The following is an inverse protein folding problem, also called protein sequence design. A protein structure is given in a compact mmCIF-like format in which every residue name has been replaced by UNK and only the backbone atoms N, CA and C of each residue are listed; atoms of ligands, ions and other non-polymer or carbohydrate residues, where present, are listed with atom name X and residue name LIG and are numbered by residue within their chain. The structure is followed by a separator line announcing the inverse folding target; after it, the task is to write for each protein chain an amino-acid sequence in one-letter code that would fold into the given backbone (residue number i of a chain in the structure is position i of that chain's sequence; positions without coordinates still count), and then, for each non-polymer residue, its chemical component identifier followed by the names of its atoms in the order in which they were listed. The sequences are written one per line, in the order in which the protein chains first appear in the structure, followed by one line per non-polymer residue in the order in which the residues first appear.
data_IF_278596487031
#
_entry.id   IF_278596487031
#
_cell.length_a   1.000
_cell.length_b   1.000
_cell.length_c   1.000
_cell.angle_alpha   90.00
_cell.angle_beta   90.00
_cell.angle_gamma   90.00
#
_symmetry.space_group_name_H-M   'P 1'
#
loop_
_entity.id
_entity.type
_entity.pdbx_description
1 polymer ?
#
# COMPACT_ATOMS: atom_id res chain seq x y z
N UNK A 1 24.03 2.61 -3.50
CA UNK A 1 22.11 2.47 -3.75
C UNK A 1 21.73 3.33 -2.55
N UNK A 2 20.66 4.52 -2.64
CA UNK A 2 20.24 4.85 -1.68
C UNK A 2 19.11 4.24 -1.25
N UNK A 3 18.41 4.57 0.23
CA UNK A 3 17.63 4.05 0.86
C UNK A 3 16.43 3.75 0.19
N UNK A 4 15.89 4.71 -0.40
CA UNK A 4 14.69 4.71 -1.23
C UNK A 4 14.93 3.86 -2.91
N UNK A 5 16.42 4.16 -3.53
CA UNK A 5 16.32 3.32 -4.43
C UNK A 5 16.27 1.60 -4.18
N UNK A 6 16.53 1.23 -3.47
CA UNK A 6 16.56 0.16 -2.46
C UNK A 6 15.21 -0.20 -1.68
N UNK A 7 14.04 0.66 -2.13
CA UNK A 7 12.75 0.03 -1.48
C UNK A 7 12.13 0.29 -2.60
N UNK A 8 12.39 1.23 -3.78
CA UNK A 8 11.86 0.83 -4.93
C UNK A 8 12.09 -0.10 -5.48
N UNK A 9 13.07 -0.51 -5.70
CA UNK A 9 13.72 -2.01 -6.48
C UNK A 9 13.20 -2.88 -5.77
N UNK A 10 12.61 -3.15 -4.41
CA UNK A 10 12.14 -4.02 -3.42
C UNK A 10 10.30 -4.07 -3.96
N UNK A 11 10.14 -2.74 -3.92
CA UNK A 11 8.88 -2.99 -4.73
C UNK A 11 8.42 -3.34 -5.81
N UNK A 12 9.44 -3.35 -7.14
CA UNK A 12 9.19 -3.71 -8.05
C UNK A 12 9.45 -4.72 -8.49
N UNK A 13 10.30 -5.41 -7.73
CA UNK A 13 10.41 -7.04 -7.37
C UNK A 13 9.95 -8.02 -7.15
N UNK A 14 8.66 -7.27 -5.92
CA UNK A 14 7.99 -7.90 -4.74
C UNK A 14 9.25 -8.78 -3.82
N UNK A 15 10.42 -8.11 -3.10
CA UNK A 15 11.45 -8.82 -2.70
C UNK A 15 11.57 -8.49 -1.20
N UNK A 16 10.89 -8.81 -0.11
CA UNK A 16 10.47 -8.60 1.17
C UNK A 16 11.73 -8.27 1.71
N UNK A 17 12.66 -8.75 1.62
CA UNK A 17 13.81 -9.39 2.40
C UNK A 17 14.51 -7.84 1.96
N UNK A 18 14.51 -7.41 0.95
CA UNK A 18 15.39 -6.06 -0.30
C UNK A 18 14.52 -5.08 0.94
N UNK A 19 12.96 -5.25 1.01
CA UNK A 19 12.32 -4.09 1.29
C UNK A 19 12.85 -4.03 3.18
N UNK A 20 12.66 -5.29 3.94
CA UNK A 20 13.02 -4.71 5.14
C UNK A 20 13.94 -4.71 5.66
N UNK A 21 15.43 -4.64 4.69
CA UNK A 21 16.53 -4.15 4.69
C UNK A 21 16.80 -2.59 4.51
N UNK A 22 15.50 -1.53 4.21
CA UNK A 22 15.63 -0.35 3.96
C UNK A 22 15.11 0.74 5.34
N UNK A 23 14.80 -0.36 6.39
CA UNK A 23 13.58 0.09 7.50
C UNK A 23 14.68 -0.51 8.67
N UNK A 24 14.10 0.77 10.06
CA UNK A 24 14.59 0.50 11.04
C UNK A 24 14.20 -0.33 11.93
N UNK A 25 14.90 -1.02 12.66
CA UNK A 25 14.35 -2.13 13.67
C UNK A 25 12.70 -2.04 14.29
N UNK A 26 12.24 -0.57 14.50
CA UNK A 26 11.03 0.14 15.42
C UNK A 26 10.79 0.30 14.25
N UNK A 27 10.92 0.57 12.56
CA UNK A 27 9.76 1.06 11.79
C UNK A 27 8.51 1.21 12.42
N UNK A 28 8.19 2.61 11.94
CA UNK A 28 5.96 2.63 12.34
C UNK A 28 5.50 2.45 10.68
N UNK A 29 4.86 1.82 10.24
CA UNK A 29 4.18 2.04 9.22
C UNK A 29 2.65 2.11 9.62
N UNK A 30 2.06 3.74 8.54
CA UNK A 30 1.25 4.03 8.54
C UNK A 30 0.08 3.41 7.88
N UNK A 31 -1.12 2.79 8.08
CA UNK A 31 -1.89 2.36 6.39
C UNK A 31 -2.19 3.54 6.01
N UNK A 32 -2.85 3.71 4.82
CA UNK A 32 -3.68 4.69 3.68
C UNK A 32 -5.36 4.40 4.34
N UNK A 33 -5.74 3.32 4.65
CA UNK A 33 -6.98 2.69 4.11
C UNK A 33 -7.80 3.32 6.53
N UNK A 34 -7.01 3.01 6.96
CA UNK A 34 -7.57 3.67 8.67
C UNK A 34 -6.21 4.57 9.28
N UNK A 35 -6.46 5.09 10.05
CA UNK A 35 -6.17 5.74 11.32
C UNK A 35 -5.58 4.88 12.15
N UNK A 36 -6.81 3.91 12.92
CA UNK A 36 -6.44 2.29 13.60
C UNK A 36 -5.66 1.71 13.61
N UNK A 37 -4.69 1.43 12.73
CA UNK A 37 -3.83 0.28 12.37
C UNK A 37 -2.57 0.84 11.66
N UNK A 38 -1.45 0.21 12.78
CA UNK A 38 -0.06 0.43 12.61
C UNK A 38 0.79 -0.61 12.25
N UNK A 39 1.47 -0.54 11.52
CA UNK A 39 2.77 -1.90 11.93
C UNK A 39 3.97 -1.56 12.25
N UNK A 40 4.06 -2.14 13.61
CA UNK A 40 5.09 -1.86 14.16
C UNK A 40 6.56 -2.57 14.14
N UNK A 41 7.31 -2.47 13.74
CA UNK A 41 8.90 -3.33 13.41
C UNK A 41 8.79 -4.62 12.65
N UNK A 42 10.03 -5.08 11.73
CA UNK A 42 10.16 -5.76 10.91
C UNK A 42 8.99 -7.00 10.68
N UNK A 43 8.81 -7.57 12.13
CA UNK A 43 7.92 -8.78 12.29
C UNK A 43 6.62 -8.76 11.50
N UNK A 44 5.87 -7.63 12.39
CA UNK A 44 4.72 -7.28 11.49
C UNK A 44 4.87 -6.69 9.90
N UNK A 45 5.72 -5.42 9.63
CA UNK A 45 5.86 -5.57 8.36
C UNK A 45 6.30 -6.71 7.03
N UNK A 46 7.05 -7.69 7.69
CA UNK A 46 7.43 -8.84 7.22
C UNK A 46 5.52 -9.39 6.47
N UNK A 47 5.10 -9.39 7.72
CA UNK A 47 3.53 -9.73 7.01
C UNK A 47 3.16 -9.40 6.26
N UNK A 48 2.96 -7.72 6.45
CA UNK A 48 1.90 -6.87 5.25
C UNK A 48 2.93 -6.79 4.22
N UNK A 49 4.15 -6.82 4.24
CA UNK A 49 4.97 -6.48 3.02
C UNK A 49 4.61 -7.76 2.07
N UNK A 50 4.73 -9.04 2.27
CA UNK A 50 4.59 -10.44 1.92
C UNK A 50 3.15 -10.48 1.23
N UNK A 51 2.07 -9.59 1.58
CA UNK A 51 0.61 -9.88 1.59
C UNK A 51 0.54 -8.88 0.30
N UNK A 52 1.04 -7.47 0.61
CA UNK A 52 0.96 -6.44 -0.70
C UNK A 52 1.62 -6.94 -1.67
N UNK A 53 2.80 -7.70 -2.01
CA UNK A 53 3.55 -7.92 -3.12
C UNK A 53 3.17 -9.32 -3.78
N UNK A 54 1.99 -9.90 -2.79
CA UNK A 54 1.21 -11.41 -3.50
C UNK A 54 0.13 -10.63 -4.38
N UNK A 55 -0.04 -9.24 -4.40
CA UNK A 55 -1.37 -9.13 -5.04
C UNK A 55 -1.19 -7.72 -5.58
N UNK A 56 -0.06 -6.91 -5.60
CA UNK A 56 0.42 -5.37 -6.22
C UNK A 56 0.88 -6.44 -7.31
N UNK A 57 0.16 -5.97 -8.80
CA UNK A 57 0.83 -5.90 -9.93
C UNK A 57 1.39 -4.90 -11.06
N UNK A 58 2.55 -5.03 -11.43
CA UNK A 58 3.23 -4.03 -12.85
C UNK A 58 3.14 -2.84 -11.84
N UNK A 59 4.21 -2.39 -10.28
CA UNK A 59 4.26 -1.78 -9.71
C UNK A 59 5.77 -1.21 -10.36
N UNK A 60 5.07 0.38 -10.80
CA UNK A 60 6.12 1.35 -11.29
C UNK A 60 6.15 2.98 -10.64
N UNK A 61 7.45 3.09 -10.57
CA UNK A 61 7.60 4.15 -9.11
C UNK A 61 8.10 5.12 -10.38
N UNK A 62 7.52 6.22 -10.37
CA UNK A 62 7.46 7.64 -11.20
C UNK A 62 7.88 8.90 -10.15
N UNK A 63 7.97 8.95 -9.42
CA UNK A 63 8.60 10.47 -8.30
C UNK A 63 9.06 9.62 -7.43
N UNK A 64 10.55 10.57 -6.68
CA UNK A 64 10.95 10.34 -5.70
C UNK A 64 11.59 11.50 -5.66
N UNK A 65 11.33 12.31 -4.50
CA UNK A 65 11.78 13.56 -4.15
C UNK A 65 11.79 13.77 -3.01
N UNK A 66 12.71 14.50 -2.21
CA UNK A 66 12.79 14.90 -0.69
C UNK A 66 14.57 15.51 -0.82
N UNK A 67 14.74 15.38 0.41
CA UNK A 67 16.21 15.83 1.36
C UNK A 67 16.79 13.90 1.94
N UNK A 68 17.54 14.13 2.48
CA UNK A 68 18.17 12.83 3.68
C UNK A 68 17.33 12.57 4.68
N UNK A 69 16.28 13.17 5.13
CA UNK A 69 15.38 13.26 5.96
C UNK A 69 14.57 12.70 5.75
N UNK A 70 13.53 12.96 4.41
CA UNK A 70 12.33 13.59 4.48
C UNK A 70 12.19 13.23 3.02
N UNK A 71 10.86 11.95 2.25
CA UNK A 71 11.20 11.44 1.00
C UNK A 71 9.73 11.10 0.64
N UNK A 72 9.20 11.41 -0.38
CA UNK A 72 8.08 11.13 -1.34
C UNK A 72 8.67 9.76 -1.91
N UNK A 73 8.52 8.90 -2.03
CA UNK A 73 8.10 7.53 -3.31
C UNK A 73 6.60 7.82 -3.58
N UNK A 74 6.60 7.79 -4.89
CA UNK A 74 5.11 7.55 -5.47
C UNK A 74 5.42 6.36 -6.74
N UNK A 75 4.52 5.28 -7.07
CA UNK A 75 4.24 4.45 -7.91
C UNK A 75 3.18 4.21 -7.94
N UNK A 76 2.33 3.50 -9.14
CA UNK A 76 1.64 2.79 -10.07
C UNK A 76 1.52 1.49 -10.16
N UNK A 77 0.19 0.86 -9.73
CA UNK A 77 0.19 -0.37 -10.13
C UNK A 77 -1.42 -0.58 -10.23
N UNK A 78 -1.56 -2.10 -10.28
CA UNK A 78 -3.01 -2.32 -10.35
C UNK A 78 -3.23 -3.59 -9.19
N UNK A 79 -4.41 -3.85 -8.76
CA UNK A 79 -4.54 -4.43 -7.77
C UNK A 79 -6.13 -5.19 -7.97
N UNK A 80 -6.27 -6.49 -8.29
CA UNK A 80 -7.62 -7.02 -8.70
C UNK A 80 -8.44 -6.37 -9.64
N UNK A 81 -7.34 -5.67 -11.11
CA UNK A 81 -7.78 -5.37 -12.32
C UNK A 81 -8.26 -3.62 -11.54
N UNK A 82 -8.01 -2.95 -10.77
CA UNK A 82 -8.12 -1.60 -10.43
C UNK A 82 -6.88 -1.28 -10.59
N UNK A 83 -6.65 0.11 -11.10
CA UNK A 83 -5.87 1.35 -10.92
C UNK A 83 -5.45 1.57 -9.86
N UNK A 84 -4.23 2.01 -9.01
CA UNK A 84 -3.52 1.97 -8.03
C UNK A 84 -2.15 2.86 -8.16
N UNK A 85 -2.17 3.99 -7.65
CA UNK A 85 -1.03 5.02 -7.20
C UNK A 85 -1.05 5.48 -5.74
N UNK A 86 0.08 4.86 -5.20
CA UNK A 86 0.29 5.16 -3.56
C UNK A 86 1.58 5.93 -3.70
N UNK A 87 1.24 6.81 -3.13
CA UNK A 87 2.25 7.92 -2.21
C UNK A 87 2.76 8.08 -0.85
N UNK A 88 4.04 7.69 -0.78
CA UNK A 88 4.48 6.84 0.60
C UNK A 88 5.41 8.17 1.10
N UNK A 89 4.92 8.79 2.26
CA UNK A 89 5.87 9.82 2.82
C UNK A 89 7.08 9.16 4.02
N UNK A 90 8.32 9.07 3.44
CA UNK A 90 9.18 8.19 4.08
C UNK A 90 9.73 9.30 5.14
N UNK A 91 10.27 8.92 6.98
CA UNK A 91 11.34 9.85 7.19
C UNK A 91 12.07 8.60 7.33
N UNK A 92 13.41 9.36 7.45
CA UNK A 92 14.47 8.68 7.40
C UNK A 92 15.78 9.12 8.63
N UNK A 93 15.97 8.38 8.80
CA UNK A 93 17.14 8.85 10.54
C UNK A 93 18.30 7.70 10.02
N UNK A 94 19.62 7.75 10.09
CA UNK A 94 21.17 7.82 10.06
C UNK A 94 20.42 6.61 8.81
N UNK A 95 20.23 7.02 7.47
CA UNK A 95 19.89 6.70 6.29
C UNK A 95 18.66 5.34 5.90
N UNK A 96 18.19 5.26 6.93
CA UNK A 96 17.25 4.02 7.55
C UNK A 96 15.88 4.86 7.42
N UNK A 97 14.17 4.38 6.35
CA UNK A 97 13.29 4.15 7.01
C UNK A 97 12.56 4.01 8.33
N UNK A 98 12.35 4.94 9.15
CA UNK A 98 11.94 5.06 10.64
C UNK A 98 10.58 5.00 10.83
N UNK A 99 9.44 5.70 9.94
CA UNK A 99 8.49 5.97 9.17
C UNK A 99 7.93 5.92 8.01
N UNK A 100 6.81 5.28 7.77
CA UNK A 100 6.51 5.39 6.25
C UNK A 100 4.95 5.75 6.75
N UNK A 101 4.57 6.77 5.84
CA UNK A 101 2.88 7.36 5.51
C UNK A 101 2.49 6.85 4.49
N UNK A 102 1.49 5.98 4.23
CA UNK A 102 0.62 5.61 2.87
C UNK A 102 -0.25 6.63 2.55
N UNK A 103 -0.44 6.75 1.19
CA UNK A 103 -1.49 7.54 1.00
C UNK A 103 -2.01 6.88 -0.48
N UNK A 104 -3.31 6.44 -0.77
CA UNK A 104 -3.61 5.99 -2.05
C UNK A 104 -4.81 6.56 -3.12
N UNK A 105 -5.00 6.86 -4.01
CA UNK A 105 -5.74 7.03 -5.02
C UNK A 105 -5.63 5.52 -5.92
N UNK A 106 -6.71 5.48 -6.26
CA UNK A 106 -8.55 5.74 -6.74
C UNK A 106 -8.73 5.38 -5.65
N UNK A 107 -10.14 5.71 -4.82
CA UNK A 107 -11.14 5.13 -4.38
C UNK A 107 -11.08 3.35 -4.83
N UNK A 108 -11.97 3.27 -6.00
CA UNK A 108 -11.78 1.96 -6.50
C UNK A 108 -10.52 1.29 -5.82
N UNK A 109 -9.23 1.45 -6.67
CA UNK A 109 -8.19 1.06 -5.91
C UNK A 109 -8.14 0.98 -4.27
N UNK A 110 -8.25 1.80 -3.73
CA UNK A 110 -8.08 1.66 -2.62
C UNK A 110 -8.85 0.48 -1.69
N UNK A 111 -10.04 0.45 -2.28
CA UNK A 111 -11.20 -0.18 -1.44
C UNK A 111 -10.90 -2.21 -2.43
N UNK A 112 -9.89 -2.16 -3.66
CA UNK A 112 -9.43 -3.34 -3.91
C UNK A 112 -8.14 -3.84 -3.28
N UNK A 113 -7.61 -2.96 -2.79
CA UNK A 113 -6.11 -2.68 -1.82
C UNK A 113 -7.14 -3.60 -0.73
N UNK A 114 -7.94 -2.49 -0.09
CA UNK A 114 -8.84 -3.46 1.40
C UNK A 114 -9.26 -4.91 1.61
N UNK A 115 -9.72 -5.02 -0.32
CA UNK A 115 -10.43 -6.56 -0.32
C UNK A 115 -9.42 -7.41 -0.33
N UNK A 116 -8.12 -7.55 -1.17
CA UNK A 116 -6.46 -8.22 -1.62
C UNK A 116 -6.16 -8.37 -0.47
N UNK A 117 -5.79 -6.79 0.55
CA UNK A 117 -4.94 -7.69 2.06
C UNK A 117 -5.72 -7.75 3.26
N UNK A 118 -6.73 -7.22 3.27
CA UNK A 118 -7.35 -7.77 4.42
C UNK A 118 -7.49 -8.81 5.03
N UNK A 119 -7.84 -10.02 4.14
CA UNK A 119 -7.88 -11.35 4.31
C UNK A 119 -6.93 -11.91 4.40
N UNK A 120 -5.44 -12.11 4.05
CA UNK A 120 -4.11 -12.06 3.87
C UNK A 120 -3.82 -11.70 5.32
N UNK A 121 -4.10 -10.84 5.41
CA UNK A 121 -3.22 -9.89 6.92
C UNK A 121 -4.23 -10.77 8.21
N UNK A 122 -5.14 -10.98 7.79
CA UNK A 122 -6.26 -11.54 9.42
C UNK A 122 -5.89 -12.69 9.27
N UNK A 123 -5.40 -13.69 8.00
CA UNK A 123 -5.05 -15.19 8.47
C UNK A 123 -3.68 -15.12 9.10
N UNK A 124 -2.73 -14.13 8.77
CA UNK A 124 -1.12 -14.34 9.67
C UNK A 124 -1.78 -13.88 10.99
N UNK A 125 -1.91 -12.95 11.03
CA UNK A 125 -2.83 -12.36 12.52
C UNK A 125 -3.81 -13.58 13.27
N UNK A 126 -3.61 -14.58 12.69
CA UNK A 126 -4.14 -16.02 13.74
C UNK A 126 -6.00 -15.56 13.82
N UNK A 127 -6.47 -14.62 12.81
CA UNK A 127 -7.88 -14.40 13.02
C UNK A 127 -8.32 -15.22 11.35
N UNK A 128 -8.77 -16.33 11.56
CA UNK A 128 -8.98 -17.12 10.08
C UNK A 128 -10.71 -16.77 9.38
N UNK A 129 -11.33 -16.97 10.96
CA UNK A 129 -12.83 -16.00 10.64
C UNK A 129 -12.77 -14.78 10.04
N UNK A 130 -11.82 -13.85 10.64
CA UNK A 130 -12.01 -12.39 10.30
C UNK A 130 -12.11 -12.10 8.60
N UNK A 131 -11.01 -12.83 8.30
CA UNK A 131 -10.64 -13.39 6.93
C UNK A 131 -11.48 -13.11 6.09
N UNK A 132 -12.09 -14.37 6.49
CA UNK A 132 -13.84 -15.12 6.06
C UNK A 132 -14.75 -13.60 5.44
N UNK A 133 -14.94 -13.21 6.48
CA UNK A 133 -15.94 -12.10 6.86
C UNK A 133 -15.75 -11.16 5.98
N UNK A 134 -14.25 -10.78 5.93
CA UNK A 134 -13.72 -9.41 5.20
C UNK A 134 -13.62 -9.71 3.55
N UNK A 135 -13.11 -11.03 3.32
CA UNK A 135 -13.27 -11.68 1.81
C UNK A 135 -14.85 -11.38 1.30
N UNK A 136 -16.05 -11.59 2.43
CA UNK A 136 -17.21 -11.26 1.65
C UNK A 136 -17.53 -10.22 1.76
N UNK A 137 -17.59 -9.43 2.76
CA UNK A 137 -18.07 -7.85 2.90
C UNK A 137 -17.75 -7.21 2.27
N UNK A 138 -16.21 -6.72 1.84
CA UNK A 138 -15.95 -6.19 0.58
C UNK A 138 -16.60 -5.79 -0.95
N UNK A 139 -16.55 -7.00 -0.72
CA UNK A 139 -17.24 -6.79 -2.83
C UNK A 139 -18.04 -5.94 -2.84
N UNK A 140 -19.35 -6.09 -2.24
CA UNK A 140 -20.67 -5.08 -2.36
C UNK A 140 -19.76 -3.49 -2.53
N UNK A 141 -19.41 -3.17 -1.56
CA UNK A 141 -18.49 -1.86 -1.82
C UNK A 141 -17.38 -1.60 -2.72
N UNK A 142 -17.00 -2.50 -3.26
CA UNK A 142 -16.39 -2.39 -4.13
C UNK A 142 -16.92 -2.36 -5.83
N UNK A 143 -18.20 -2.94 -5.89
CA UNK A 143 -19.01 -2.62 -6.94
C UNK A 143 -19.64 -1.34 -6.67
N UNK A 144 -20.09 -1.00 -5.84
CA UNK A 144 -20.71 0.47 -5.73
C UNK A 144 -19.43 1.15 -6.39
N UNK A 145 -18.51 1.34 -6.01
CA UNK A 145 -17.25 2.48 -5.94
C UNK A 145 -16.90 2.86 -7.43
N UNK A 146 -16.82 1.02 -8.00
CA UNK A 146 -16.24 0.94 -9.23
C UNK A 146 -17.39 1.94 -10.19
N UNK A 147 -18.66 1.15 -10.07
CA UNK A 147 -19.59 2.00 -11.11
C UNK A 147 -19.85 3.56 -10.46
N UNK A 148 -19.61 3.69 -9.43
CA UNK A 148 -19.78 5.45 -9.05
C UNK A 148 -18.23 6.09 -10.16
N UNK A 149 -17.45 5.27 -9.85
CA UNK A 149 -16.07 6.10 -10.58
C UNK A 149 -16.00 6.05 -11.83
N UNK A 150 -16.72 5.38 -12.33
CA UNK A 150 -16.68 4.88 -14.04
C UNK A 150 -17.77 6.09 -14.72
N UNK A 151 -19.22 5.52 -14.14
CA UNK A 151 -20.38 6.67 -14.75
C UNK A 151 -20.75 8.12 -14.20
N UNK A 152 -20.22 7.99 -12.57
CA UNK A 152 -21.07 8.64 -11.93
C UNK A 152 -20.03 10.11 -11.67
N UNK A 153 -18.56 10.07 -11.40
CA UNK A 153 -18.01 11.15 -11.36
C UNK A 153 -17.41 11.57 -12.38
N UNK A 154 -17.54 11.20 -13.56
CA UNK A 154 -17.01 11.99 -14.97
C UNK A 154 -18.51 13.07 -14.79
N UNK A 155 -19.59 13.03 -14.61
CA UNK A 155 -20.50 13.83 -14.79
C UNK A 155 -20.03 15.29 -13.85
N UNK A 156 -19.31 15.24 -12.84
CA UNK A 156 -19.12 16.11 -12.16
C UNK A 156 -17.95 16.85 -12.47
N UNK A 157 -17.33 16.46 -13.35
CA UNK A 157 -15.38 16.84 -14.08
C UNK A 157 -15.98 17.93 -15.03
N UNK A 158 -15.00 19.19 -15.19
CA UNK A 158 -15.35 19.74 -15.86
C UNK A 158 -15.66 19.64 -17.44
N UNK A 159 -16.47 20.31 -17.97
CA UNK A 159 -17.64 20.17 -18.97
C UNK A 159 -16.48 20.41 -19.82
N UNK A 160 -15.84 19.64 -21.24
CA UNK A 160 -15.00 19.64 -22.48
C UNK A 160 -15.88 20.36 -23.10
#
# INVERSE_FOLDING_TARGET
METTDRYRKAAETGDVDLALSTFADNVVLRSPLTNRVRFTGHDQLRDLLAVAFEHLEDVRFHTDVGDEHTRVVVYRATVRGEDVEEATLLKLEDGLIVEATLFVRTLPGAVAMMDAFGPGIARRNGRPWAARVLSVLSKPLLGMVRSGDRFAVPLAGPKR
#
